data_IF_492937022736
#
_entry.id   IF_492937022736
#
_cell.length_a   1.000
_cell.length_b   1.000
_cell.length_c   1.000
_cell.angle_alpha   90.00
_cell.angle_beta   90.00
_cell.angle_gamma   90.00
#
_symmetry.space_group_name_H-M   'P 1'
#
loop_
_entity.id
_entity.type
_entity.pdbx_description
1 polymer ?
#
# COMPACT_ATOMS: atom_id res chain seq x y z
N UNK A 1 6.54 0.63 13.44
CA UNK A 1 6.04 0.17 11.85
C UNK A 1 6.53 0.69 10.79
N UNK A 2 7.21 2.00 10.23
CA UNK A 2 8.11 2.30 8.94
C UNK A 2 8.86 2.07 8.93
N UNK A 3 10.22 1.68 9.63
CA UNK A 3 11.51 0.34 9.88
C UNK A 3 11.13 -0.54 9.16
N UNK A 4 9.78 -1.41 10.10
CA UNK A 4 9.58 -2.81 9.71
C UNK A 4 9.24 -2.90 8.64
N UNK A 5 8.13 -1.54 7.71
CA UNK A 5 8.03 -1.90 6.44
C UNK A 5 9.65 -1.69 5.25
N UNK A 6 10.18 -0.58 5.58
CA UNK A 6 11.06 -0.37 5.37
C UNK A 6 12.07 -1.74 4.74
N UNK A 7 12.05 -2.37 6.06
CA UNK A 7 13.14 -3.65 6.19
C UNK A 7 13.02 -4.59 5.31
N UNK A 8 11.39 -5.31 5.40
CA UNK A 8 10.46 -5.94 4.68
C UNK A 8 10.95 -6.00 3.35
N UNK A 9 10.57 -4.74 2.71
CA UNK A 9 10.42 -4.65 1.48
C UNK A 9 11.93 -4.78 0.87
N UNK A 10 13.21 -4.56 1.56
CA UNK A 10 14.18 -4.24 1.14
C UNK A 10 15.10 -5.27 1.32
N UNK A 11 14.64 -6.60 2.05
CA UNK A 11 14.92 -7.51 2.47
C UNK A 11 14.02 -8.68 0.94
N UNK A 12 12.78 -8.12 1.02
CA UNK A 12 12.29 -9.27 0.05
C UNK A 12 11.02 -8.43 -0.85
N UNK A 13 11.61 -7.52 -1.87
CA UNK A 13 10.60 -6.95 -2.95
C UNK A 13 10.17 -7.97 -3.20
N UNK A 14 8.56 -7.70 -3.55
CA UNK A 14 7.17 -8.90 -3.88
C UNK A 14 6.26 -7.96 -4.14
N UNK A 15 5.23 -8.94 -5.25
CA UNK A 15 3.81 -8.60 -5.40
C UNK A 15 2.67 -8.61 -4.62
N UNK A 16 1.94 -7.52 -4.47
CA UNK A 16 1.06 -7.81 -3.13
C UNK A 16 -0.89 -7.05 -3.53
N UNK A 17 -1.49 -7.88 -2.95
CA UNK A 17 -2.80 -7.64 -3.46
C UNK A 17 -3.14 -7.20 -2.79
N UNK A 18 -4.04 -6.40 -3.63
CA UNK A 18 -5.22 -5.39 -3.07
C UNK A 18 -5.97 -5.63 -2.49
N UNK A 19 -6.72 -4.96 -1.55
CA UNK A 19 -7.87 -5.34 -0.17
C UNK A 19 -8.93 -4.64 -0.06
N UNK A 20 -9.81 -4.80 -1.56
CA UNK A 20 -11.13 -4.36 -1.89
C UNK A 20 -12.41 -4.41 -0.80
N UNK A 21 -12.79 -3.56 -0.87
CA UNK A 21 -14.21 -3.21 -0.02
C UNK A 21 -15.12 -4.09 -0.04
N UNK A 22 -15.48 -4.35 -1.47
CA UNK A 22 -16.35 -4.78 -2.31
C UNK A 22 -16.13 -6.12 -3.37
N UNK A 23 -17.05 -6.34 -3.96
CA UNK A 23 -16.95 -7.92 -4.68
C UNK A 23 -15.67 -7.40 -5.78
N UNK A 24 -15.51 -6.45 -5.73
CA UNK A 24 -13.96 -6.51 -7.14
C UNK A 24 -13.00 -7.26 -6.72
N UNK A 25 -12.67 -7.26 -7.85
CA UNK A 25 -11.50 -8.34 -7.93
C UNK A 25 -10.04 -7.36 -7.70
N UNK A 26 -9.62 -8.38 -6.66
CA UNK A 26 -8.40 -8.16 -6.12
C UNK A 26 -7.37 -7.40 -7.47
N UNK A 27 -6.38 -6.56 -7.18
CA UNK A 27 -5.27 -6.46 -8.25
C UNK A 27 -3.71 -6.51 -7.36
N UNK A 28 -3.03 -7.00 -8.55
CA UNK A 28 -1.49 -6.91 -7.72
C UNK A 28 -0.94 -5.84 -7.86
N UNK A 29 0.29 -5.72 -7.46
CA UNK A 29 1.29 -4.30 -7.58
C UNK A 29 2.71 -4.69 -6.84
N UNK A 30 3.70 -4.00 -7.63
CA UNK A 30 4.72 -4.66 -6.76
C UNK A 30 5.69 -3.12 -5.80
N UNK A 31 6.17 -3.98 -4.83
CA UNK A 31 6.48 -3.31 -3.62
C UNK A 31 7.95 -3.16 -3.66
N UNK A 32 8.89 -2.61 -3.27
CA UNK A 32 10.12 -2.29 -2.90
C UNK A 32 10.51 -1.15 -2.43
N UNK A 33 11.75 -0.71 -1.91
CA UNK A 33 12.30 0.20 -1.54
C UNK A 33 13.91 0.31 -2.17
N UNK A 34 13.67 1.71 -2.53
CA UNK A 34 14.80 1.86 -2.77
C UNK A 34 15.36 3.68 -2.18
N UNK A 35 16.46 3.72 -1.86
CA UNK A 35 17.24 5.06 -1.44
C UNK A 35 16.45 5.12 0.03
N UNK A 36 15.85 4.34 0.66
CA UNK A 36 15.22 4.98 2.23
C UNK A 36 13.86 5.04 1.42
N UNK A 37 13.03 5.43 0.67
CA UNK A 37 11.94 5.08 0.17
C UNK A 37 11.75 4.29 -0.37
N UNK A 38 9.98 4.24 0.11
CA UNK A 38 9.00 3.05 -0.63
C UNK A 38 8.30 3.68 -2.07
N UNK A 39 8.36 2.28 -2.48
CA UNK A 39 7.87 2.51 -3.92
C UNK A 39 6.58 1.96 -4.58
N UNK A 40 6.12 2.04 -5.21
CA UNK A 40 4.95 0.76 -5.98
C UNK A 40 5.09 0.56 -7.34
N UNK A 41 4.55 -0.27 -8.10
CA UNK A 41 4.95 -0.60 -9.67
C UNK A 41 4.04 -1.19 -10.21
N UNK A 42 3.84 -1.61 -11.25
CA UNK A 42 2.94 -3.07 -11.87
C UNK A 42 3.65 -4.47 -11.23
N UNK A 43 2.20 -5.50 -11.06
CA UNK A 43 3.24 -6.56 -10.65
C UNK A 43 4.05 -7.18 -11.37
N UNK A 44 4.85 -7.49 -11.17
CA UNK A 44 6.14 -8.32 -11.63
C UNK A 44 5.59 -10.38 -12.20
N UNK A 45 5.05 -10.48 -11.31
CA UNK A 45 4.58 -11.56 -11.22
C UNK A 45 3.11 -12.49 -11.46
N UNK A 46 2.15 -11.26 -10.61
CA UNK A 46 0.97 -12.20 -10.33
C UNK A 46 -0.47 -11.31 -11.61
N UNK A 47 -0.94 -11.80 -11.54
CA UNK A 47 -2.51 -10.98 -12.59
C UNK A 47 -3.35 -11.58 -11.84
N UNK A 48 -4.33 -10.28 -11.53
CA UNK A 48 -4.36 -9.27 -13.07
C UNK A 48 -3.56 -8.41 -12.01
N UNK A 49 -2.53 -7.36 -12.78
CA UNK A 49 -2.20 -6.18 -12.32
C UNK A 49 -2.43 -5.26 -12.27
N UNK A 50 -2.41 -4.13 -11.21
CA UNK A 50 -3.20 -2.70 -11.50
C UNK A 50 -2.43 -2.41 -12.28
N UNK A 51 -3.51 -0.75 -12.94
CA UNK A 51 -2.92 0.05 -14.18
C UNK A 51 -1.91 0.70 -13.97
N UNK A 52 -0.77 0.83 -13.10
CA UNK A 52 0.12 1.71 -12.66
C UNK A 52 1.16 1.76 -14.24
N UNK A 53 1.07 2.31 -14.50
CA UNK A 53 1.93 2.83 -15.99
C UNK A 53 3.68 3.31 -15.60
N UNK A 54 3.57 3.54 -14.64
CA UNK A 54 5.24 3.94 -14.15
C UNK A 54 5.17 3.60 -12.45
N UNK A 55 6.54 3.27 -11.94
CA UNK A 55 6.30 3.35 -10.59
C UNK A 55 5.94 4.90 -9.69
N UNK A 56 5.33 4.89 -8.88
CA UNK A 56 4.83 5.74 -8.00
C UNK A 56 5.62 5.82 -6.37
N UNK A 57 6.27 6.71 -5.88
CA UNK A 57 6.54 6.61 -4.79
C UNK A 57 5.80 7.14 -3.35
N UNK A 58 5.63 5.80 -2.67
CA UNK A 58 4.38 5.91 -1.38
C UNK A 58 4.79 7.17 -0.65
N UNK A 59 5.81 6.93 0.35
CA UNK A 59 6.70 7.96 0.90
C UNK A 59 8.16 7.82 1.43
N UNK A 60 8.98 8.70 1.54
CA UNK A 60 10.34 9.02 1.96
C UNK A 60 10.02 9.09 3.86
N UNK A 61 9.48 9.44 4.23
CA UNK A 61 9.24 9.12 6.06
C UNK A 61 7.82 8.53 6.15
N UNK A 62 8.26 8.43 7.97
CA UNK A 62 7.28 7.85 8.61
C UNK A 62 5.78 8.51 8.49
N UNK A 63 5.55 9.81 8.44
CA UNK A 63 4.58 10.51 8.57
C UNK A 63 3.47 10.40 8.00
N UNK A 64 3.61 9.91 6.90
CA UNK A 64 2.03 9.76 5.82
C UNK A 64 1.48 8.12 6.58
N UNK A 65 2.86 6.90 6.29
CA UNK A 65 2.48 5.98 6.98
C UNK A 65 1.94 5.93 8.35
N UNK A 66 2.08 6.47 9.29
CA UNK A 66 1.44 6.88 10.58
C UNK A 66 -0.32 7.39 10.43
N UNK A 67 -0.15 8.10 9.51
CA UNK A 67 -0.98 8.42 9.14
C UNK A 67 -2.05 7.44 8.42
N UNK A 68 -1.76 6.91 7.81
CA UNK A 68 -2.55 5.95 6.67
C UNK A 68 -3.14 4.61 7.51
N UNK A 69 -1.94 4.07 8.56
CA UNK A 69 -2.37 3.04 9.22
C UNK A 69 -3.81 3.87 10.33
N UNK A 70 -3.34 4.52 10.46
CA UNK A 70 -4.85 4.99 11.74
C UNK A 70 -5.86 4.81 10.74
N UNK A 71 -6.31 4.84 9.39
CA UNK A 71 -6.84 5.21 8.39
C UNK A 71 -7.54 3.85 7.87
N UNK A 72 -6.57 2.93 7.72
CA UNK A 72 -6.59 1.39 7.83
C UNK A 72 -7.73 1.13 9.07
N UNK A 73 -7.02 1.08 10.05
CA UNK A 73 -7.64 0.50 10.97
C UNK A 73 -9.17 0.71 11.56
N UNK A 74 -9.25 1.89 10.76
CA UNK A 74 -10.72 2.12 11.40
C UNK A 74 -11.56 1.74 9.89
N UNK A 75 -11.21 2.01 8.38
CA UNK A 75 -11.61 1.28 7.53
C UNK A 75 -11.85 -0.60 7.92
N UNK A 76 -10.83 -1.29 8.54
CA UNK A 76 -11.62 -2.48 8.90
C UNK A 76 -12.50 -2.41 9.88
N UNK A 77 -12.64 -1.27 10.82
CA UNK A 77 -13.68 -1.71 11.96
C UNK A 77 -14.92 -0.72 10.81
N UNK A 78 -15.41 -0.76 9.95
CA UNK A 78 -16.20 -0.37 9.32
C UNK A 78 -16.43 1.24 8.99
N UNK A 79 -15.73 1.85 9.52
CA UNK A 79 -15.61 3.39 9.59
C UNK A 79 -15.70 3.74 7.63
N UNK A 80 -16.58 4.58 7.38
CA UNK A 80 -16.49 5.07 5.76
C UNK A 80 -14.97 6.24 5.83
N UNK A 81 -13.90 5.70 5.57
CA UNK A 81 -12.84 7.14 5.46
C UNK A 81 -12.48 7.29 4.44
N UNK A 82 -13.31 6.83 2.87
CA UNK A 82 -12.82 7.26 1.78
C UNK A 82 -12.62 8.56 1.41
N UNK A 83 -13.40 9.24 1.82
CA UNK A 83 -12.85 10.97 1.69
C UNK A 83 -11.83 11.56 2.27
N UNK A 84 -11.52 10.74 3.40
CA UNK A 84 -10.69 11.33 4.66
C UNK A 84 -9.37 10.99 3.45
N UNK A 85 -9.14 9.39 3.23
CA UNK A 85 -7.94 8.93 2.48
C UNK A 85 -7.52 9.63 1.37
N UNK A 86 -8.30 9.82 0.08
CA UNK A 86 -8.41 10.83 -0.96
C UNK A 86 -7.65 12.32 -0.49
N UNK A 87 -8.15 12.72 0.37
CA UNK A 87 -7.64 14.22 0.69
C UNK A 87 -6.14 14.03 1.15
N UNK A 88 -6.01 12.65 1.31
CA UNK A 88 -4.36 12.93 2.23
C UNK A 88 -4.02 12.07 1.11
N UNK A 89 -4.05 10.76 0.44
CA UNK A 89 -3.30 10.82 -0.87
C UNK A 89 -4.31 9.63 -1.72
N UNK A 90 -3.24 9.76 -3.23
CA UNK A 90 -4.13 9.17 -4.03
C UNK A 90 -3.25 7.59 -4.69
N UNK A 91 -2.62 7.37 -3.38
CA UNK A 91 -2.45 5.80 -3.36
C UNK A 91 -2.89 5.48 -2.28
N UNK A 92 -4.61 5.40 -1.35
CA UNK A 92 -4.38 4.90 -0.55
C UNK A 92 -4.87 3.50 -0.23
N UNK A 93 -5.41 3.10 -1.54
CA UNK A 93 -5.26 1.27 -1.92
C UNK A 93 -4.22 0.37 -1.62
N UNK A 94 -2.76 1.21 -2.01
CA UNK A 94 -1.44 0.57 -1.53
C UNK A 94 -1.31 0.30 -0.14
N UNK A 95 -1.76 1.68 0.25
CA UNK A 95 -0.99 1.19 1.49
C UNK A 95 -1.98 0.25 2.22
N UNK A 96 -3.21 0.10 2.21
CA UNK A 96 -3.99 -0.55 2.75
C UNK A 96 -3.08 -2.06 2.46
N UNK A 97 -3.03 -2.54 1.17
CA UNK A 97 -2.33 -3.64 0.78
C UNK A 97 -1.14 -4.03 1.77
N UNK A 98 -0.64 -3.12 1.45
CA UNK A 98 1.01 -3.16 2.20
C UNK A 98 0.64 -3.40 4.06
N UNK A 99 0.14 -2.77 4.60
CA UNK A 99 -0.53 -3.19 5.57
C UNK A 99 -1.16 -4.58 6.35
N UNK A 100 -2.20 -5.15 5.51
CA UNK A 100 -2.35 -6.44 5.12
C UNK A 100 -1.17 -7.68 4.71
N UNK A 101 -1.01 -7.23 3.64
CA UNK A 101 0.34 -8.08 3.38
C UNK A 101 1.68 -8.32 4.70
N UNK A 102 1.69 -7.00 5.42
CA UNK A 102 2.73 -7.05 7.10
C UNK A 102 1.82 -7.80 7.57
N UNK A 103 0.47 -8.06 7.86
CA UNK A 103 -0.40 -8.71 8.74
C UNK A 103 -0.57 -7.47 9.76
N UNK A 104 -0.67 -6.37 9.80
CA UNK A 104 -0.57 -5.27 10.54
C UNK A 104 -2.49 -4.55 11.30
#
# INVERSE_FOLDING_TARGET
MWVNILRSYTDNPRDVKSVPLTNKKALWFHVYVENGKLYVDCARENQPSSNLTKRRMLSSSSEKCDIMYDIYKRRKSGQAVSKEATGITVNSIYWYGIFADMNL
#
